data_IF_143332421081
#
_entry.id   IF_143332421081
#
_cell.length_a   1.000
_cell.length_b   1.000
_cell.length_c   1.000
_cell.angle_alpha   90.00
_cell.angle_beta   90.00
_cell.angle_gamma   90.00
#
_symmetry.space_group_name_H-M   'P 1'
#
loop_
_entity.id
_entity.type
_entity.pdbx_description
1 polymer ?
#
# COMPACT_ATOMS: atom_id res chain seq x y z
N UNK A 1 -22.71 -40.14 -32.57
CA UNK A 1 -21.28 -39.48 -32.57
C UNK A 1 -20.91 -39.02 -31.01
N UNK A 2 -19.87 -39.54 -30.59
CA UNK A 2 -19.57 -39.61 -29.17
C UNK A 2 -18.26 -38.38 -29.02
N UNK A 3 -18.65 -37.16 -27.95
CA UNK A 3 -18.26 -36.12 -27.58
C UNK A 3 -17.12 -36.17 -26.26
N UNK A 4 -15.78 -36.50 -26.61
CA UNK A 4 -15.13 -36.51 -25.42
C UNK A 4 -14.86 -35.38 -24.70
N UNK A 5 -15.45 -34.92 -23.53
CA UNK A 5 -14.83 -34.41 -22.89
C UNK A 5 -13.48 -33.89 -22.71
N UNK A 6 -13.21 -32.88 -23.06
CA UNK A 6 -11.64 -32.67 -22.62
C UNK A 6 -11.18 -31.81 -21.35
N UNK A 7 -11.35 -32.52 -20.41
CA UNK A 7 -11.14 -31.95 -18.84
C UNK A 7 -9.73 -30.90 -19.06
N UNK A 8 -9.86 -29.04 -19.40
CA UNK A 8 -8.92 -28.41 -19.25
C UNK A 8 -8.02 -28.42 -17.70
N UNK A 9 -6.95 -28.59 -18.11
CA UNK A 9 -5.88 -28.40 -16.97
C UNK A 9 -5.72 -27.19 -16.74
N UNK A 10 -6.42 -26.23 -16.38
CA UNK A 10 -5.65 -25.19 -15.68
C UNK A 10 -4.52 -25.08 -14.80
N UNK A 11 -3.53 -24.78 -15.61
CA UNK A 11 -2.47 -24.79 -14.45
C UNK A 11 -2.27 -23.27 -14.36
N UNK A 12 -2.38 -23.53 -12.62
CA UNK A 12 -2.61 -22.52 -11.92
C UNK A 12 -1.33 -22.18 -11.34
N UNK A 13 -0.16 -21.43 -11.63
CA UNK A 13 1.05 -21.22 -11.27
C UNK A 13 0.48 -20.49 -9.58
N UNK A 14 0.61 -20.97 -8.44
CA UNK A 14 0.59 -20.14 -7.23
C UNK A 14 1.61 -19.21 -6.87
N UNK A 15 2.01 -18.34 -7.97
CA UNK A 15 2.95 -17.04 -8.11
C UNK A 15 2.86 -16.67 -6.36
N UNK A 16 3.74 -17.23 -6.16
CA UNK A 16 4.63 -16.76 -4.26
C UNK A 16 4.62 -15.41 -4.66
N UNK A 17 3.40 -14.19 -4.89
CA UNK A 17 3.64 -12.84 -5.72
C UNK A 17 3.86 -12.08 -4.37
N UNK A 18 5.10 -12.01 -3.52
CA UNK A 18 5.74 -11.07 -2.69
C UNK A 18 6.15 -9.70 -3.63
N UNK A 19 5.67 -9.06 -3.86
CA UNK A 19 5.85 -7.91 -4.50
C UNK A 19 5.39 -6.89 -3.38
N UNK A 20 7.11 -6.80 -2.82
CA UNK A 20 7.82 -6.08 -2.16
C UNK A 20 8.65 -4.77 -2.78
N UNK A 21 7.42 -3.66 -2.99
CA UNK A 21 8.18 -2.74 -3.54
C UNK A 21 9.59 -1.56 -3.04
N UNK A 22 9.59 -2.34 -1.73
CA UNK A 22 10.71 -1.45 -1.22
C UNK A 22 12.16 -2.26 -1.85
N UNK A 23 11.87 -3.72 -1.57
CA UNK A 23 13.35 -4.37 -1.97
C UNK A 23 13.83 -3.87 -3.13
N UNK A 24 12.82 -3.27 -4.37
CA UNK A 24 13.19 -2.65 -5.90
C UNK A 24 13.88 -1.84 -5.99
N UNK A 25 14.16 -0.50 -4.74
CA UNK A 25 15.04 0.46 -5.13
C UNK A 25 15.74 0.61 -3.74
N UNK A 26 17.52 0.81 -4.22
CA UNK A 26 18.27 1.08 -2.68
C UNK A 26 18.96 2.12 -2.39
N UNK A 27 17.46 2.90 -2.73
CA UNK A 27 17.04 4.76 -2.15
C UNK A 27 16.41 4.89 -1.87
N UNK A 28 15.66 5.33 -0.50
CA UNK A 28 14.46 5.71 0.04
C UNK A 28 13.36 6.86 -0.91
N UNK A 29 14.60 7.97 -1.29
CA UNK A 29 14.42 9.15 -1.50
C UNK A 29 13.94 8.87 -3.11
N UNK A 30 14.68 8.20 -3.80
CA UNK A 30 14.05 7.45 -5.20
C UNK A 30 12.82 6.75 -5.60
N UNK A 31 12.41 5.61 -4.41
CA UNK A 31 11.01 5.16 -4.01
C UNK A 31 9.93 6.55 -3.35
N UNK A 32 10.23 7.27 -2.89
CA UNK A 32 9.27 8.15 -2.57
C UNK A 32 9.11 9.41 -3.43
N UNK A 33 10.25 9.41 -4.55
CA UNK A 33 10.27 10.40 -5.14
C UNK A 33 9.07 9.71 -6.69
N UNK A 34 9.21 8.35 -6.85
CA UNK A 34 8.49 7.35 -7.50
C UNK A 34 7.03 7.42 -7.32
N UNK A 35 7.38 7.44 -6.01
CA UNK A 35 5.52 6.78 -5.19
C UNK A 35 4.94 7.78 -5.70
N UNK A 36 5.28 9.50 -5.39
CA UNK A 36 5.31 11.17 -5.49
C UNK A 36 4.65 10.98 -6.43
N UNK A 37 5.25 10.76 -8.08
CA UNK A 37 4.96 10.77 -9.31
C UNK A 37 3.68 9.72 -9.71
N UNK A 38 3.78 8.69 -8.93
CA UNK A 38 2.26 7.98 -8.91
C UNK A 38 1.12 8.52 -8.67
N UNK A 39 1.37 9.07 -7.52
CA UNK A 39 0.47 9.77 -6.91
C UNK A 39 -0.34 10.95 -7.58
N UNK A 40 0.51 11.68 -8.18
CA UNK A 40 0.22 12.68 -9.19
C UNK A 40 -0.44 12.15 -10.08
N UNK A 41 0.43 11.25 -11.02
CA UNK A 41 -0.60 10.34 -12.07
C UNK A 41 -2.21 10.07 -11.62
N UNK A 42 -2.18 9.32 -10.82
CA UNK A 42 -3.43 9.16 -10.48
C UNK A 42 -4.43 10.36 -10.10
N UNK A 43 -4.12 11.15 -9.84
CA UNK A 43 -4.42 12.57 -9.49
C UNK A 43 -5.06 13.22 -10.68
N UNK A 44 -3.86 13.69 -11.39
CA UNK A 44 -4.34 13.85 -12.97
C UNK A 44 -5.05 13.48 -14.04
N UNK A 45 -5.11 12.15 -13.95
CA UNK A 45 -6.07 11.15 -14.27
C UNK A 45 -8.08 11.63 -13.65
N UNK A 46 -7.77 12.29 -12.97
CA UNK A 46 -9.42 12.56 -12.28
C UNK A 46 -9.38 13.97 -12.39
N UNK A 47 -8.40 14.83 -12.53
CA UNK A 47 -8.57 16.36 -12.91
C UNK A 47 -9.14 16.87 -14.25
N UNK A 48 -9.45 17.55 -13.92
CA UNK A 48 -9.40 18.85 -15.33
C UNK A 48 -8.82 19.31 -15.81
N UNK A 49 -8.19 19.76 -17.07
CA UNK A 49 -6.64 20.05 -18.10
C UNK A 49 -5.86 21.01 -17.16
N UNK A 50 -6.64 22.08 -16.37
CA UNK A 50 -6.63 23.40 -15.84
C UNK A 50 -5.89 23.43 -14.32
N UNK A 51 -6.43 21.68 -13.74
CA UNK A 51 -6.11 21.73 -11.69
C UNK A 51 -4.83 20.68 -12.45
N UNK A 52 -4.44 20.40 -13.21
CA UNK A 52 -2.95 19.29 -13.72
C UNK A 52 -1.85 19.58 -12.84
N UNK A 53 -1.38 18.81 -11.96
CA UNK A 53 0.12 19.52 -11.63
C UNK A 53 0.94 18.93 -12.65
N UNK A 54 1.91 19.89 -13.09
CA UNK A 54 3.21 19.45 -13.94
C UNK A 54 4.69 20.32 -13.57
N UNK A 55 5.56 19.81 -13.65
CA UNK A 55 6.86 20.33 -12.96
C UNK A 55 7.25 19.32 -12.21
N UNK A 56 8.13 20.48 -11.03
CA UNK A 56 8.85 19.59 -9.97
C UNK A 56 7.51 19.18 -9.24
N UNK A 57 8.49 17.86 -8.17
CA UNK A 57 7.27 17.67 -7.37
C UNK A 57 7.22 18.75 -6.39
N UNK A 58 5.96 18.81 -5.25
CA UNK A 58 5.90 19.76 -4.16
C UNK A 58 5.90 18.96 -3.54
N UNK A 59 6.37 19.93 -2.36
CA UNK A 59 6.49 18.96 -0.67
C UNK A 59 5.39 18.20 0.15
N UNK A 60 3.94 18.45 -0.32
CA UNK A 60 2.85 17.78 -0.03
C UNK A 60 2.95 17.22 -1.08
N UNK A 61 3.33 16.82 -2.29
CA UNK A 61 3.22 15.69 -2.96
C UNK A 61 4.25 14.21 -2.60
N UNK A 62 5.30 14.97 -1.79
CA UNK A 62 6.58 14.24 -1.59
C UNK A 62 6.14 13.70 0.29
N UNK A 63 5.49 14.19 0.84
CA UNK A 63 4.88 13.91 2.31
C UNK A 63 3.76 12.75 1.68
N UNK A 64 2.48 13.47 1.07
CA UNK A 64 1.88 12.45 0.83
C UNK A 64 2.68 10.52 0.09
N UNK A 65 3.33 11.25 -0.18
CA UNK A 65 3.98 9.82 -0.63
C UNK A 65 4.57 9.00 0.00
N UNK A 66 5.50 10.17 1.66
CA UNK A 66 6.22 9.41 2.65
C UNK A 66 4.71 8.45 3.27
N UNK A 67 3.79 9.07 3.68
CA UNK A 67 2.47 8.60 4.75
C UNK A 67 2.42 6.84 3.73
N UNK A 68 2.09 7.79 2.63
CA UNK A 68 1.53 5.97 1.73
C UNK A 68 2.32 5.42 1.90
N UNK A 69 3.74 5.33 2.06
CA UNK A 69 5.48 4.43 2.16
C UNK A 69 4.30 3.91 3.76
N UNK A 70 4.91 4.80 4.59
CA UNK A 70 4.64 4.10 6.06
C UNK A 70 3.62 3.07 6.09
N UNK A 71 2.13 4.11 6.00
CA UNK A 71 1.31 2.84 5.85
C UNK A 71 1.41 1.02 5.04
N UNK A 72 2.35 1.66 3.57
CA UNK A 72 2.35 0.29 3.21
C UNK A 72 3.55 -0.69 3.96
N UNK A 73 4.26 -0.11 4.82
CA UNK A 73 5.26 -0.87 5.45
C UNK A 73 4.59 -1.33 7.04
N UNK A 74 3.61 -0.71 7.16
CA UNK A 74 3.08 -1.03 8.25
C UNK A 74 1.37 -2.51 7.92
N UNK A 75 1.05 -2.58 6.98
CA UNK A 75 0.51 -3.18 6.15
C UNK A 75 1.25 -4.86 6.13
N UNK A 76 2.18 -4.40 5.66
CA UNK A 76 3.18 -5.45 5.44
C UNK A 76 3.66 -6.28 6.55
N UNK A 77 3.80 -5.35 7.33
CA UNK A 77 4.26 -6.22 8.90
C UNK A 77 3.35 -6.58 10.04
N UNK A 78 2.45 -5.85 9.97
CA UNK A 78 1.02 -5.80 10.96
C UNK A 78 -0.35 -5.69 10.49
N UNK A 79 -0.05 -6.50 9.67
CA UNK A 79 -1.58 -6.62 8.71
C UNK A 79 -2.43 -6.63 9.55
N UNK A 80 -2.51 -7.57 10.56
CA UNK A 80 -3.71 -7.67 11.98
C UNK A 80 -3.80 -6.73 12.22
N UNK A 81 -2.68 -6.42 13.23
CA UNK A 81 -3.31 -4.98 14.11
C UNK A 81 -3.30 -3.84 13.23
N UNK A 82 -3.24 -3.62 12.59
CA UNK A 82 -3.89 -2.48 11.30
C UNK A 82 -5.18 -2.97 11.22
N UNK A 83 -5.30 -4.07 10.81
CA UNK A 83 -7.44 -3.70 10.58
C UNK A 83 -7.88 -3.93 11.93
N UNK A 84 -7.35 -4.43 13.07
CA UNK A 84 -7.57 -4.18 14.04
C UNK A 84 -8.20 -2.69 14.75
N UNK A 85 -6.89 -2.09 14.62
CA UNK A 85 -6.69 -0.68 15.02
C UNK A 85 -7.71 0.09 13.99
N UNK A 86 -7.76 -0.13 13.07
CA UNK A 86 -8.21 1.12 11.65
C UNK A 86 -10.44 0.69 12.40
N UNK A 87 -10.57 -0.02 12.94
CA UNK A 87 -12.13 -0.15 13.15
C UNK A 87 -12.37 0.40 14.59
N UNK A 88 -11.23 1.45 15.10
CA UNK A 88 -11.19 1.67 16.49
C UNK A 88 -11.39 0.82 17.64
N UNK A 89 -10.81 -0.66 17.56
CA UNK A 89 -10.56 -1.10 18.53
C UNK A 89 -9.50 -1.66 18.59
N UNK A 90 -9.40 -1.75 19.83
CA UNK A 90 -8.05 -2.18 21.14
C UNK A 90 -7.68 -3.90 20.30
N UNK A 91 -6.02 -3.70 20.38
CA UNK A 91 -5.12 -4.86 20.43
C UNK A 91 -6.15 -6.55 21.70
N UNK A 92 -6.07 -7.53 21.20
CA UNK A 92 -6.77 -8.53 21.96
C UNK A 92 -5.38 -8.24 23.20
N UNK A 93 -5.84 -8.23 24.66
CA UNK A 93 -4.84 -8.10 26.03
C UNK A 93 -3.35 -8.63 25.92
N UNK A 94 -3.64 -9.86 25.20
CA UNK A 94 -2.10 -10.92 25.25
C UNK A 94 -1.92 -10.93 23.89
N UNK A 95 -1.81 -9.65 23.26
CA UNK A 95 -1.50 -9.15 21.68
C UNK A 95 0.09 -8.18 22.51
N UNK A 96 1.54 -9.01 21.74
CA UNK A 96 2.97 -8.19 21.75
C UNK A 96 2.68 -6.66 21.92
N UNK A 97 1.87 -6.03 21.31
CA UNK A 97 1.67 -4.49 21.30
C UNK A 97 0.73 -4.05 22.12
N UNK A 98 0.01 -5.43 22.87
CA UNK A 98 -1.28 -4.04 23.94
C UNK A 98 -0.58 -3.85 24.96
N UNK A 99 0.41 -3.51 25.17
CA UNK A 99 1.38 -3.10 26.21
C UNK A 99 1.72 -1.62 25.93
N UNK A 100 1.74 -1.00 24.93
CA UNK A 100 1.87 0.18 24.26
C UNK A 100 0.89 0.75 23.81
N UNK A 101 -0.74 0.27 24.30
CA UNK A 101 -1.89 0.94 23.60
C UNK A 101 -2.12 1.41 22.52
N UNK A 102 -1.37 0.52 21.59
CA UNK A 102 -1.37 1.46 19.97
C UNK A 102 -2.48 2.10 19.35
N UNK A 103 -2.52 3.06 18.71
CA UNK A 103 -3.58 3.67 18.34
C UNK A 103 -3.34 3.98 17.01
N UNK A 104 -4.57 4.66 16.12
CA UNK A 104 -4.25 5.27 14.65
C UNK A 104 -3.95 7.15 14.71
N UNK A 105 -3.16 7.70 14.39
CA UNK A 105 -3.68 9.07 13.96
C UNK A 105 -4.44 9.25 13.08
N UNK A 106 -4.57 10.96 13.20
CA UNK A 106 -5.66 11.11 11.79
C UNK A 106 -4.48 11.24 10.73
N UNK A 107 -3.48 10.59 10.76
CA UNK A 107 -3.12 10.00 9.07
C UNK A 107 -3.34 8.42 9.23
N UNK A 108 -3.76 7.62 10.24
CA UNK A 108 -3.72 6.44 10.40
C UNK A 108 -2.45 5.48 10.26
N UNK A 109 -1.31 6.79 10.92
CA UNK A 109 -0.22 5.81 10.95
C UNK A 109 -0.43 5.02 12.73
N UNK A 110 0.25 4.73 13.14
CA UNK A 110 0.21 3.98 14.58
C UNK A 110 1.34 4.67 15.13
#
# INVERSE_FOLDING_TARGET
MNIKQNKLKIFSTSTNNSWDIFSKFSSFLKLQRTIAYCLRFIYNLKSKPVDKKIGSLTLSEMEAAHITLIKLAQLQSFKEEISILSKDRYLPPKHKLSSLTPYLDDNGIV
#
